data_IF_324768842957
#
_entry.id   IF_324768842957
#
_cell.length_a   1.000
_cell.length_b   1.000
_cell.length_c   1.000
_cell.angle_alpha   90.00
_cell.angle_beta   90.00
_cell.angle_gamma   90.00
#
_symmetry.space_group_name_H-M   'P 1'
#
loop_
_entity.id
_entity.type
_entity.pdbx_description
1 polymer ?
#
# COMPACT_ATOMS: atom_id res chain seq x y z
N UNK A 1 -36.35 -11.14 -57.43
CA UNK A 1 -35.50 -11.70 -56.80
C UNK A 1 -34.50 -10.75 -55.58
N UNK A 2 -34.73 -10.35 -54.60
CA UNK A 2 -33.93 -9.25 -53.50
C UNK A 2 -32.78 -9.86 -52.94
N UNK A 3 -31.74 -9.57 -52.69
CA UNK A 3 -30.49 -10.02 -52.50
C UNK A 3 -30.50 -9.37 -50.71
N UNK A 4 -30.59 -10.38 -49.77
CA UNK A 4 -30.88 -9.72 -48.64
C UNK A 4 -28.77 -9.41 -48.35
N UNK A 5 -28.10 -8.79 -48.01
CA UNK A 5 -26.66 -7.90 -47.37
C UNK A 5 -27.20 -7.95 -45.81
N UNK A 6 -26.37 -9.54 -45.50
CA UNK A 6 -26.13 -9.58 -44.33
C UNK A 6 -24.95 -8.44 -44.24
N UNK A 7 -25.57 -7.78 -42.89
CA UNK A 7 -24.19 -6.54 -42.48
C UNK A 7 -23.69 -7.29 -41.36
N UNK A 8 -22.78 -8.28 -41.41
CA UNK A 8 -21.31 -8.53 -40.00
C UNK A 8 -21.57 -7.60 -39.28
N UNK A 9 -21.40 -7.28 -37.90
CA UNK A 9 -21.21 -6.54 -37.33
C UNK A 9 -20.29 -6.94 -36.79
N UNK A 10 -18.80 -6.75 -36.91
CA UNK A 10 -17.41 -6.91 -35.81
C UNK A 10 -17.56 -6.30 -34.81
N UNK A 11 -18.16 -6.69 -33.81
CA UNK A 11 -18.38 -6.52 -32.36
C UNK A 11 -16.92 -6.74 -32.15
N UNK A 12 -15.98 -5.77 -32.04
CA UNK A 12 -14.63 -6.07 -31.55
C UNK A 12 -14.77 -5.39 -30.45
N UNK A 13 -14.76 -5.79 -29.08
CA UNK A 13 -14.99 -5.25 -27.97
C UNK A 13 -13.30 -4.51 -27.82
N UNK A 14 -13.35 -2.73 -28.33
CA UNK A 14 -12.38 -2.09 -28.09
C UNK A 14 -12.31 -1.93 -26.65
N UNK A 15 -12.32 -2.56 -25.64
CA UNK A 15 -12.03 -2.18 -24.23
C UNK A 15 -10.52 -2.95 -23.95
N UNK A 16 -9.42 -2.33 -24.40
CA UNK A 16 -8.30 -2.23 -23.90
C UNK A 16 -8.60 -2.50 -22.22
N UNK A 17 -7.97 -4.17 -22.24
CA UNK A 17 -7.89 -4.42 -20.55
C UNK A 17 -6.51 -3.50 -20.17
N UNK A 18 -6.67 -2.64 -19.55
CA UNK A 18 -6.04 -2.07 -18.85
C UNK A 18 -5.23 -2.68 -17.63
N UNK A 19 -4.34 -3.70 -18.36
CA UNK A 19 -3.66 -4.47 -17.52
C UNK A 19 -2.79 -3.65 -16.09
N UNK A 20 -3.51 -3.13 -15.19
CA UNK A 20 -2.47 -2.55 -14.19
C UNK A 20 -1.49 -3.53 -13.73
N UNK A 21 -0.52 -3.57 -14.11
CA UNK A 21 0.76 -4.36 -14.44
C UNK A 21 1.65 -3.20 -13.89
N UNK A 22 1.36 -2.78 -12.71
CA UNK A 22 2.27 -1.98 -11.86
C UNK A 22 3.29 -2.92 -11.35
N UNK A 23 4.61 -2.81 -12.15
CA UNK A 23 5.68 -3.56 -11.40
C UNK A 23 6.13 -3.50 -10.24
N UNK A 24 6.30 -4.60 -9.41
CA UNK A 24 6.43 -4.85 -8.00
C UNK A 24 7.41 -3.85 -7.39
N UNK A 25 6.62 -3.15 -6.28
CA UNK A 25 7.66 -2.23 -5.49
C UNK A 25 8.82 -2.66 -5.03
N UNK A 26 9.80 -2.37 -4.71
CA UNK A 26 11.63 -3.30 -4.57
C UNK A 26 11.76 -2.35 -2.97
N UNK A 27 12.45 -2.95 -2.62
CA UNK A 27 12.90 -2.73 -1.01
C UNK A 27 13.58 -1.61 -1.13
N UNK A 28 14.61 -1.13 -2.48
CA UNK A 28 15.54 0.19 -2.97
C UNK A 28 14.61 1.29 -3.02
N UNK A 29 13.37 1.32 -3.60
CA UNK A 29 12.49 2.33 -3.38
C UNK A 29 12.67 2.53 -2.13
N UNK A 30 12.01 1.73 -1.75
CA UNK A 30 11.59 2.21 0.22
C UNK A 30 12.82 2.45 0.83
N UNK A 31 14.06 1.82 0.79
CA UNK A 31 15.55 2.52 1.48
C UNK A 31 15.66 4.01 1.37
N UNK A 32 15.08 4.65 -0.25
CA UNK A 32 14.69 5.46 -0.72
C UNK A 32 14.08 6.92 -0.61
N UNK A 33 13.29 6.49 -0.65
CA UNK A 33 11.85 7.12 0.71
C UNK A 33 12.08 7.64 1.96
N UNK A 34 12.48 6.43 2.71
CA UNK A 34 13.13 6.31 4.13
C UNK A 34 14.11 7.53 4.34
N UNK A 35 15.34 7.51 2.89
CA UNK A 35 16.06 8.56 3.55
C UNK A 35 15.81 9.87 3.21
N UNK A 36 14.47 10.28 2.57
CA UNK A 36 14.49 11.84 2.45
C UNK A 36 13.69 11.78 4.14
N UNK A 37 13.27 10.71 4.92
CA UNK A 37 12.62 10.86 6.25
C UNK A 37 13.68 11.02 7.37
N UNK A 38 14.59 10.60 7.15
CA UNK A 38 15.98 10.65 8.23
C UNK A 38 16.10 11.99 7.94
N UNK A 39 16.38 12.88 7.02
CA UNK A 39 16.81 14.12 6.82
C UNK A 39 16.03 15.12 7.27
N UNK A 40 14.20 15.20 8.23
CA UNK A 40 13.44 16.27 8.20
C UNK A 40 13.38 16.72 10.07
N UNK A 41 12.94 17.79 10.32
CA UNK A 41 13.04 18.12 11.56
C UNK A 41 12.06 17.43 12.01
N UNK A 42 12.51 17.15 13.45
CA UNK A 42 11.55 16.29 14.54
C UNK A 42 10.73 17.05 15.76
N UNK A 43 9.13 16.89 15.98
CA UNK A 43 8.70 16.05 15.26
C UNK A 43 8.48 16.43 13.67
N UNK A 44 8.18 15.40 12.69
CA UNK A 44 8.16 15.30 11.40
C UNK A 44 6.53 16.08 11.74
N UNK A 45 6.61 17.16 10.45
CA UNK A 45 5.83 18.13 10.11
C UNK A 45 4.56 16.89 8.94
N UNK A 46 3.07 16.87 9.27
CA UNK A 46 2.50 16.40 7.88
C UNK A 46 1.80 16.81 7.42
N UNK A 47 2.05 17.36 6.09
CA UNK A 47 1.06 18.08 5.53
C UNK A 47 0.46 17.93 4.55
N UNK A 48 1.18 16.53 3.84
CA UNK A 48 0.18 16.11 2.44
C UNK A 48 1.04 13.98 2.61
N UNK A 49 -0.13 13.48 1.83
CA UNK A 49 -0.03 12.38 1.49
C UNK A 49 1.56 11.23 1.39
N UNK A 50 2.22 12.46 0.60
CA UNK A 50 3.74 12.18 0.26
C UNK A 50 4.29 11.92 2.03
N UNK A 51 3.86 12.87 2.61
CA UNK A 51 4.81 12.83 4.43
C UNK A 51 4.12 11.85 4.79
N UNK A 52 3.28 11.93 5.08
CA UNK A 52 2.54 10.45 5.81
C UNK A 52 3.04 9.37 4.76
N UNK A 53 3.78 8.70 3.62
CA UNK A 53 4.00 8.09 2.94
C UNK A 53 5.60 7.80 3.36
N UNK A 54 6.09 9.05 3.07
CA UNK A 54 7.66 9.27 4.08
C UNK A 54 8.11 8.72 4.94
N UNK A 55 7.24 9.06 5.99
CA UNK A 55 7.50 8.32 7.55
C UNK A 55 6.79 7.07 7.71
N UNK A 56 6.07 6.71 6.75
CA UNK A 56 5.31 5.30 6.85
C UNK A 56 6.84 4.72 6.29
N UNK A 57 7.47 5.07 5.05
CA UNK A 57 8.79 4.29 4.66
C UNK A 57 9.83 4.05 5.87
N UNK A 58 9.62 5.11 6.31
CA UNK A 58 10.93 5.19 7.36
C UNK A 58 10.84 4.00 8.51
N UNK A 59 9.38 3.50 9.19
CA UNK A 59 9.24 2.89 9.99
C UNK A 59 9.56 1.16 9.23
N UNK A 60 8.63 1.19 8.17
CA UNK A 60 8.65 -0.12 6.98
C UNK A 60 10.17 -0.11 6.50
N UNK A 61 11.06 0.51 6.47
CA UNK A 61 12.81 0.37 6.34
C UNK A 61 13.85 -0.25 7.67
N UNK A 62 12.99 0.31 8.80
CA UNK A 62 13.51 0.21 10.17
C UNK A 62 13.40 -1.38 10.73
N UNK A 63 11.62 -1.61 10.18
CA UNK A 63 12.08 -2.99 10.65
C UNK A 63 12.29 -3.76 9.72
N UNK A 64 12.37 -3.38 8.20
CA UNK A 64 12.82 -4.66 7.30
C UNK A 64 14.55 -4.93 8.22
N UNK A 65 15.19 -4.11 7.94
CA UNK A 65 16.73 -4.40 7.90
C UNK A 65 16.49 -4.93 9.67
N UNK A 66 15.73 -5.00 9.90
CA UNK A 66 16.28 -5.97 11.99
C UNK A 66 15.33 -7.41 11.62
N UNK A 67 14.52 -7.49 10.45
CA UNK A 67 14.14 -8.90 10.30
C UNK A 67 14.72 -9.48 8.62
N UNK A 68 15.75 -9.06 8.11
CA UNK A 68 16.13 -9.50 7.21
C UNK A 68 15.88 -9.06 5.78
N UNK A 69 14.55 -8.26 5.71
CA UNK A 69 14.14 -8.20 4.60
C UNK A 69 13.89 -6.77 3.96
N UNK A 70 15.21 -6.34 4.32
CA UNK A 70 16.26 -5.19 3.61
C UNK A 70 16.88 -5.67 2.12
N UNK A 71 16.48 -6.88 1.36
CA UNK A 71 17.35 -7.13 0.15
C UNK A 71 16.68 -6.35 -0.74
N UNK A 72 17.57 -5.35 -1.58
CA UNK A 72 17.25 -4.49 -2.61
C UNK A 72 16.38 -4.94 -3.12
N UNK A 73 16.47 -6.59 -3.87
CA UNK A 73 15.79 -6.89 -4.99
C UNK A 73 14.45 -7.38 -4.08
N UNK A 74 14.16 -7.66 -3.42
CA UNK A 74 13.06 -8.15 -2.36
C UNK A 74 11.35 -7.17 -2.52
N UNK A 75 10.81 -7.85 -2.59
CA UNK A 75 9.79 -6.86 -2.86
C UNK A 75 8.98 -5.96 -1.38
N UNK A 76 8.78 -5.12 -1.45
CA UNK A 76 8.25 -4.17 -0.41
C UNK A 76 6.80 -4.58 0.12
N UNK A 77 6.27 -5.31 -0.31
CA UNK A 77 5.18 -6.26 -0.29
C UNK A 77 5.06 -6.85 0.61
N UNK A 78 6.08 -8.17 0.61
CA UNK A 78 6.38 -8.86 1.66
C UNK A 78 6.55 -8.21 2.79
N UNK A 79 7.87 -7.31 3.11
CA UNK A 79 7.83 -6.30 4.17
C UNK A 79 6.98 -5.69 5.00
N UNK A 80 5.93 -5.54 3.92
CA UNK A 80 4.45 -4.67 4.50
C UNK A 80 3.99 -5.89 5.10
N UNK A 81 3.47 -6.73 4.70
CA UNK A 81 2.72 -7.99 5.52
C UNK A 81 3.41 -8.58 6.72
N UNK A 82 4.89 -8.77 6.59
CA UNK A 82 5.34 -9.31 7.83
C UNK A 82 5.41 -8.42 8.89
N UNK A 83 5.34 -6.96 8.49
CA UNK A 83 5.23 -6.28 9.66
C UNK A 83 3.78 -6.00 9.88
N UNK A 84 2.67 -6.06 9.24
CA UNK A 84 1.49 -6.57 9.60
C UNK A 84 1.15 -7.26 10.56
N UNK A 85 1.58 -8.57 10.36
CA UNK A 85 1.78 -9.91 10.97
C UNK A 85 2.38 -8.97 12.44
N UNK A 86 3.23 -8.66 12.56
CA UNK A 86 4.10 -8.16 13.86
C UNK A 86 3.48 -7.40 14.20
N UNK A 87 2.54 -6.28 13.79
CA UNK A 87 1.92 -5.16 14.86
C UNK A 87 0.46 -6.33 15.08
N UNK A 88 -0.14 -6.92 14.72
CA UNK A 88 -1.39 -8.31 15.30
C UNK A 88 -0.63 -8.63 16.06
N UNK A 89 0.56 -9.40 16.54
CA UNK A 89 1.19 -9.79 17.65
C UNK A 89 1.73 -8.94 19.06
N UNK A 90 1.79 -7.88 18.57
CA UNK A 90 2.06 -6.92 19.55
C UNK A 90 0.70 -6.36 19.81
N UNK A 91 -0.14 -6.49 18.76
CA UNK A 91 -1.32 -5.79 19.52
C UNK A 91 -2.19 -6.69 20.55
N UNK A 92 -1.97 -8.11 20.39
CA UNK A 92 -2.70 -9.38 21.07
C UNK A 92 -1.72 -9.45 22.50
N UNK A 93 -0.19 -9.40 22.26
CA UNK A 93 0.58 -9.51 23.42
C UNK A 93 0.62 -8.43 24.61
N UNK A 94 0.08 -6.89 23.98
CA UNK A 94 0.36 -5.86 24.92
C UNK A 94 -1.37 -5.32 25.59
N UNK A 95 -2.03 -6.02 24.34
CA UNK A 95 -3.49 -5.93 25.04
C UNK A 95 -4.40 -4.34 24.31
N UNK A 96 -3.65 -4.10 23.41
CA UNK A 96 -4.00 -2.67 22.21
C UNK A 96 -5.10 -3.42 21.62
N UNK A 97 -5.32 -5.10 21.20
CA UNK A 97 -6.49 -5.35 21.12
C UNK A 97 -7.19 -6.57 21.88
N UNK A 98 -8.41 -6.15 22.12
CA UNK A 98 -9.30 -7.26 22.71
C UNK A 98 -10.54 -7.84 21.71
N UNK A 99 -11.24 -8.35 23.11
CA UNK A 99 -12.60 -8.88 22.25
C UNK A 99 -13.28 -7.94 21.33
N UNK A 100 -13.24 -6.72 22.05
CA UNK A 100 -14.26 -6.00 21.36
C UNK A 100 -13.77 -5.12 20.28
N UNK A 101 -12.33 -4.76 20.73
CA UNK A 101 -11.55 -3.83 19.71
C UNK A 101 -10.24 -5.21 18.64
N UNK A 102 -11.30 -5.60 17.39
CA UNK A 102 -9.58 -6.52 16.74
C UNK A 102 -9.19 -5.42 16.11
N UNK A 103 -7.81 -6.58 16.01
CA UNK A 103 -6.82 -6.08 14.55
C UNK A 103 -7.26 -5.37 13.30
N UNK A 104 -8.32 -6.39 12.96
CA UNK A 104 -9.14 -5.93 11.74
C UNK A 104 -10.09 -5.01 11.61
N UNK A 105 -10.85 -4.78 12.78
CA UNK A 105 -11.77 -3.31 13.04
C UNK A 105 -10.83 -1.94 13.15
N UNK A 106 -9.39 -2.06 13.27
CA UNK A 106 -8.28 -0.92 13.23
C UNK A 106 -7.95 -0.99 12.02
N UNK A 107 -7.77 -1.75 11.60
CA UNK A 107 -7.54 -1.94 10.07
C UNK A 107 -8.62 -0.90 8.86
N UNK A 108 -10.03 -1.57 9.33
CA UNK A 108 -11.06 -1.19 8.70
C UNK A 108 -10.70 0.53 9.08
N UNK A 109 -10.93 0.99 10.37
CA UNK A 109 -11.16 2.19 10.64
C UNK A 109 -10.11 3.33 10.23
N UNK A 110 -9.35 2.32 10.20
CA UNK A 110 -7.86 3.41 9.05
C UNK A 110 -7.71 3.12 7.88
N UNK A 111 -8.73 2.46 6.78
CA UNK A 111 -9.31 2.60 5.80
C UNK A 111 -10.04 3.75 5.71
N UNK A 112 -10.82 3.63 6.64
CA UNK A 112 -12.15 4.52 6.06
C UNK A 112 -11.55 5.73 6.08
N UNK A 113 -10.38 6.60 7.22
CA UNK A 113 -9.61 7.68 7.24
C UNK A 113 -9.22 7.60 6.28
N UNK A 114 -8.56 7.14 5.40
CA UNK A 114 -7.49 6.95 3.99
C UNK A 114 -8.35 7.39 3.07
N UNK A 115 -9.83 6.72 2.85
CA UNK A 115 -10.24 7.18 1.54
C UNK A 115 -11.59 8.25 2.04
N UNK A 116 -11.33 8.60 2.87
CA UNK A 116 -11.85 10.25 3.50
C UNK A 116 -11.42 11.32 2.86
N UNK A 117 -9.86 10.97 3.15
CA UNK A 117 -8.73 12.24 3.06
C UNK A 117 -8.80 12.06 1.23
N UNK A 118 -8.79 10.87 0.46
CA UNK A 118 -8.83 11.01 -1.16
C UNK A 118 -10.14 11.73 -1.54
N UNK A 119 -11.53 11.21 -0.82
CA UNK A 119 -12.59 12.30 -1.10
C UNK A 119 -12.86 13.80 -1.24
N UNK A 120 -11.41 14.26 -0.71
CA UNK A 120 -11.21 15.76 0.37
C UNK A 120 -10.28 16.30 -1.10
N UNK A 121 -9.82 15.33 -2.27
CA UNK A 121 -9.05 16.10 -2.77
C UNK A 121 -9.97 16.71 -4.46
#
# INVERSE_FOLDING_TARGET
MSTAQTLTLDNQTVNPQVSDKREPVRMDVIEEIAALAAGTERPALIWGNTDRATVAAEALWVFARRTGLDGRGDEALTAVQDLIANLMHLCGQEGITDSETTFASLVSLAEMHYQAELDEC
#
